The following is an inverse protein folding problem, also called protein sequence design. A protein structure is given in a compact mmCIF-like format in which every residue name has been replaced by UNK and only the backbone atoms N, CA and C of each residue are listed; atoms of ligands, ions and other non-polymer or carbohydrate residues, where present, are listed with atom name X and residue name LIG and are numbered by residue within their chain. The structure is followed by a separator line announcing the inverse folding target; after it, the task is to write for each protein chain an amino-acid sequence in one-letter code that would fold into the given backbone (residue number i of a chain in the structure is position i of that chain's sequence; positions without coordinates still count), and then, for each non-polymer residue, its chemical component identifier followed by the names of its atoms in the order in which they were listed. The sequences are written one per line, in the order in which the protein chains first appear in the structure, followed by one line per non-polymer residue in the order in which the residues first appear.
data_IF_092825988597
#
_entry.id   IF_092825988597
#
_cell.length_a   1.000
_cell.length_b   1.000
_cell.length_c   1.000
_cell.angle_alpha   90.00
_cell.angle_beta   90.00
_cell.angle_gamma   90.00
#
_symmetry.space_group_name_H-M   'P 1'
#
loop_
_entity.id
_entity.type
_entity.pdbx_description
1 polymer ?
#
# COMPACT_ATOMS: atom_id res chain seq x y z
N UNK A 1 12.70 -16.44 -1.50
CA UNK A 1 14.53 -15.65 -0.94
C UNK A 1 14.89 -14.58 -1.66
N UNK A 2 16.02 -14.05 -1.15
CA UNK A 2 15.93 -12.46 -1.25
C UNK A 2 16.85 -12.67 -2.68
N UNK A 3 15.93 -11.68 -3.63
CA UNK A 3 16.79 -11.61 -4.44
C UNK A 3 18.44 -11.17 -4.95
N UNK A 4 19.05 -10.18 -3.62
CA UNK A 4 20.49 -10.24 -3.73
C UNK A 4 21.28 -11.27 -2.99
N UNK A 5 20.39 -12.00 -2.81
CA UNK A 5 20.98 -13.80 -2.25
C UNK A 5 20.70 -14.65 -3.76
N UNK A 6 19.37 -14.56 -4.50
CA UNK A 6 19.63 -15.39 -5.89
C UNK A 6 20.48 -14.80 -6.91
N UNK A 7 21.04 -13.57 -6.63
CA UNK A 7 21.92 -13.21 -7.44
C UNK A 7 23.32 -13.53 -7.59
N UNK A 8 23.39 -13.32 -6.02
CA UNK A 8 24.99 -14.02 -5.43
C UNK A 8 24.95 -15.58 -5.75
N UNK A 9 23.99 -16.43 -5.64
CA UNK A 9 23.78 -17.88 -6.05
C UNK A 9 24.02 -17.98 -7.69
N UNK A 10 23.58 -17.41 -8.20
CA UNK A 10 23.64 -17.57 -10.05
C UNK A 10 24.64 -17.14 -10.13
N UNK A 11 25.98 -15.97 -9.65
CA UNK A 11 27.14 -15.69 -10.01
C UNK A 11 28.32 -16.80 -9.19
N UNK A 12 27.81 -17.32 -8.00
CA UNK A 12 28.53 -18.27 -7.68
C UNK A 12 28.63 -19.74 -8.46
N UNK A 13 27.11 -19.71 -9.28
CA UNK A 13 27.05 -20.98 -10.02
C UNK A 13 28.46 -21.00 -11.49
N UNK A 14 27.68 -19.92 -11.88
CA UNK A 14 28.94 -18.90 -13.47
C UNK A 14 30.27 -19.67 -13.07
N UNK A 15 30.42 -18.64 -11.28
CA UNK A 15 32.18 -19.31 -11.80
C UNK A 15 32.46 -20.62 -11.38
N UNK A 16 31.76 -21.59 -10.93
CA UNK A 16 32.08 -23.00 -10.61
C UNK A 16 31.92 -23.74 -12.26
N UNK A 17 30.99 -23.35 -12.47
CA UNK A 17 30.48 -23.32 -13.98
C UNK A 17 32.18 -23.20 -15.25
N UNK A 18 32.77 -21.70 -14.73
CA UNK A 18 33.92 -21.30 -15.69
C UNK A 18 34.92 -22.02 -14.71
N UNK A 19 35.54 -22.43 -13.55
CA UNK A 19 36.78 -23.23 -13.41
C UNK A 19 36.41 -25.02 -13.63
N UNK A 20 35.39 -25.07 -13.50
CA UNK A 20 35.45 -26.85 -14.65
C UNK A 20 35.13 -27.22 -15.93
N UNK A 21 35.48 -25.69 -17.01
CA UNK A 21 35.55 -25.94 -18.51
C UNK A 21 36.07 -27.21 -18.69
N UNK A 22 37.46 -27.48 -18.54
CA UNK A 22 38.20 -28.82 -18.97
C UNK A 22 37.67 -29.78 -18.62
N UNK A 23 36.33 -30.10 -18.35
CA UNK A 23 35.78 -31.10 -17.80
C UNK A 23 34.87 -31.07 -18.04
N UNK A 24 34.14 -30.08 -18.27
CA UNK A 24 32.40 -30.34 -18.26
C UNK A 24 32.30 -30.05 -20.08
N UNK A 25 32.89 -29.07 -20.87
CA UNK A 25 33.13 -29.28 -22.22
C UNK A 25 32.80 -30.60 -22.52
N UNK A 26 34.13 -31.91 -22.49
CA UNK A 26 33.91 -32.65 -23.23
C UNK A 26 32.94 -33.84 -22.84
N UNK A 27 32.48 -33.45 -20.94
CA UNK A 27 31.36 -34.21 -20.80
C UNK A 27 30.05 -34.06 -21.59
N UNK A 28 29.75 -32.24 -21.86
CA UNK A 28 29.11 -32.19 -22.58
C UNK A 28 28.90 -32.90 -24.39
N UNK A 29 30.29 -32.96 -24.84
CA UNK A 29 30.06 -33.73 -26.00
C UNK A 29 30.16 -35.01 -26.20
N UNK A 30 30.28 -36.02 -25.25
CA UNK A 30 30.32 -37.36 -25.13
C UNK A 30 28.88 -37.91 -24.95
N UNK A 31 27.97 -36.62 -23.63
CA UNK A 31 27.00 -37.68 -23.25
C UNK A 31 25.57 -36.66 -23.40
N UNK A 32 26.01 -35.26 -24.00
CA UNK A 32 24.78 -34.57 -24.48
C UNK A 32 24.79 -34.49 -25.93
N UNK A 33 25.92 -35.05 -26.71
CA UNK A 33 26.26 -34.38 -28.18
C UNK A 33 26.24 -32.89 -28.54
N UNK A 34 26.86 -32.35 -27.88
CA UNK A 34 26.84 -31.30 -27.98
C UNK A 34 28.36 -30.34 -28.31
N UNK A 35 28.02 -30.30 -29.28
CA UNK A 35 29.73 -29.92 -30.08
C UNK A 35 30.16 -28.69 -29.75
N UNK A 36 30.35 -28.35 -28.40
CA UNK A 36 30.68 -26.69 -28.42
C UNK A 36 31.98 -26.82 -28.15
N UNK A 37 32.85 -25.47 -28.90
CA UNK A 37 33.84 -24.95 -28.62
C UNK A 37 34.42 -24.54 -27.11
N UNK A 38 35.82 -24.89 -26.81
CA UNK A 38 35.68 -24.41 -25.32
C UNK A 38 35.29 -22.42 -25.47
N UNK A 39 35.53 -21.40 -25.68
CA UNK A 39 35.00 -20.71 -26.14
C UNK A 39 33.68 -20.06 -26.26
N UNK A 40 32.91 -21.14 -27.05
CA UNK A 40 31.74 -21.30 -27.09
C UNK A 40 30.93 -21.46 -25.92
N UNK A 41 31.46 -22.59 -24.97
CA UNK A 41 30.78 -22.76 -23.96
C UNK A 41 30.88 -21.82 -23.15
N UNK A 42 32.35 -20.57 -22.62
CA UNK A 42 32.39 -19.17 -21.99
C UNK A 42 31.48 -18.60 -22.66
N UNK A 43 31.51 -18.11 -23.76
CA UNK A 43 30.27 -17.06 -24.21
C UNK A 43 28.70 -17.61 -23.58
N UNK A 44 28.60 -18.80 -23.95
CA UNK A 44 26.99 -19.39 -23.65
C UNK A 44 26.94 -18.93 -21.73
N UNK A 45 27.45 -19.36 -20.90
CA UNK A 45 27.54 -19.36 -19.79
C UNK A 45 27.59 -17.60 -19.42
N UNK A 46 27.90 -16.94 -19.79
CA UNK A 46 28.23 -15.26 -19.77
C UNK A 46 26.85 -14.63 -20.13
N UNK A 47 26.61 -15.35 -21.16
CA UNK A 47 25.16 -14.92 -21.71
C UNK A 47 23.92 -15.22 -20.39
N UNK A 48 23.69 -16.60 -20.48
CA UNK A 48 22.63 -17.26 -19.42
C UNK A 48 22.96 -16.14 -17.86
N UNK A 49 24.05 -16.25 -17.78
CA UNK A 49 24.03 -15.07 -16.47
C UNK A 49 23.43 -13.73 -16.13
N UNK A 50 24.08 -13.40 -17.24
CA UNK A 50 23.42 -11.78 -17.63
C UNK A 50 21.76 -11.66 -17.70
N UNK A 51 21.44 -12.94 -18.90
CA UNK A 51 19.92 -12.94 -19.11
C UNK A 51 19.01 -13.51 -17.69
N UNK A 52 20.15 -14.25 -16.62
CA UNK A 52 19.29 -14.82 -15.35
C UNK A 52 19.27 -13.98 -14.34
N UNK A 53 20.51 -12.79 -14.72
CA UNK A 53 20.86 -11.62 -13.20
C UNK A 53 19.75 -10.27 -13.80
N UNK A 54 19.50 -10.40 -15.00
CA UNK A 54 18.60 -9.82 -15.54
C UNK A 54 16.96 -9.73 -15.48
N UNK A 55 16.92 -11.01 -15.42
CA UNK A 55 15.65 -11.55 -15.24
C UNK A 55 15.17 -11.43 -13.90
N UNK A 56 15.93 -11.46 -12.91
CA UNK A 56 15.38 -11.39 -11.28
C UNK A 56 15.35 -10.28 -11.15
N UNK A 57 16.48 -9.05 -11.95
CA UNK A 57 16.14 -7.47 -11.73
C UNK A 57 15.40 -7.16 -11.67
N UNK A 58 14.78 -7.58 -13.05
CA UNK A 58 13.28 -6.99 -13.87
C UNK A 58 11.71 -6.87 -13.16
N UNK A 59 11.87 -8.37 -12.70
CA UNK A 59 11.03 -9.26 -11.68
C UNK A 59 10.91 -8.28 -10.39
N UNK A 60 12.05 -8.11 -9.90
CA UNK A 60 11.90 -7.04 -8.62
C UNK A 60 11.44 -5.51 -9.11
N UNK A 61 11.76 -5.34 -9.86
CA UNK A 61 11.53 -3.86 -10.54
C UNK A 61 9.55 -3.59 -10.45
N UNK A 62 9.32 -4.50 -11.24
CA UNK A 62 8.16 -4.95 -11.28
C UNK A 62 7.05 -5.50 -10.31
N UNK A 63 7.31 -6.16 -8.94
CA UNK A 63 6.69 -6.41 -7.56
C UNK A 63 7.13 -5.31 -7.31
N UNK A 64 8.29 -4.62 -7.13
CA UNK A 64 8.26 -3.26 -6.46
C UNK A 64 6.91 -2.24 -6.61
N UNK A 65 7.33 -1.78 -8.12
CA UNK A 65 5.80 -0.92 -8.90
C UNK A 65 4.39 -1.39 -8.31
N UNK A 66 4.46 -2.59 -8.11
CA UNK A 66 2.91 -2.97 -7.80
C UNK A 66 2.75 -2.72 -6.57
N UNK A 67 4.05 -2.80 -5.64
CA UNK A 67 3.88 -2.56 -4.04
C UNK A 67 3.17 -1.66 -3.87
N UNK A 68 3.59 0.07 -4.34
CA UNK A 68 3.49 1.27 -4.22
C UNK A 68 1.94 1.18 -4.80
N UNK A 69 1.90 0.74 -5.87
CA UNK A 69 0.60 1.29 -6.87
C UNK A 69 -0.24 0.38 -5.35
N UNK A 70 -0.47 -0.76 -4.78
CA UNK A 70 -1.16 -1.35 -3.88
C UNK A 70 -1.26 -0.32 -2.90
N UNK A 71 -0.38 0.30 -2.14
CA UNK A 71 -0.35 1.16 -1.11
C UNK A 71 -1.02 2.69 -1.36
N UNK A 72 -0.63 3.13 -2.30
CA UNK A 72 -1.55 4.05 -2.75
C UNK A 72 -2.81 4.28 -3.11
N UNK A 73 -3.25 2.94 -3.28
CA UNK A 73 -4.72 2.50 -3.77
C UNK A 73 -5.42 2.61 -2.19
N UNK A 74 -4.69 1.80 -1.21
CA UNK A 74 -5.22 1.70 -0.23
C UNK A 74 -5.37 2.62 1.08
N UNK A 75 -4.29 3.54 0.99
CA UNK A 75 -4.01 4.98 1.37
C UNK A 75 -5.17 6.62 0.48
N UNK A 76 -5.42 6.31 -0.89
CA UNK A 76 -6.70 6.85 -1.37
C UNK A 76 -8.06 6.56 -0.85
N UNK A 77 -8.20 4.85 -0.71
CA UNK A 77 -9.43 4.55 0.00
C UNK A 77 -9.95 4.59 1.20
N UNK A 78 -8.99 4.75 1.97
CA UNK A 78 -8.60 5.37 3.42
C UNK A 78 -9.12 6.70 3.70
N UNK A 79 -8.63 7.71 3.05
CA UNK A 79 -8.49 9.17 2.61
C UNK A 79 -10.18 9.33 2.50
N UNK A 80 -10.54 8.29 1.29
CA UNK A 80 -12.46 8.74 1.15
C UNK A 80 -12.79 8.92 2.19
N UNK A 81 -12.74 7.12 2.65
CA UNK A 81 -13.78 6.49 4.10
C UNK A 81 -13.72 7.71 4.73
N UNK A 82 -12.99 8.69 5.22
CA UNK A 82 -12.68 9.11 6.27
C UNK A 82 -13.07 10.29 5.74
N UNK A 83 -12.72 11.19 4.94
CA UNK A 83 -13.76 12.64 4.06
C UNK A 83 -15.19 12.19 4.02
N UNK A 84 -15.56 10.91 3.37
CA UNK A 84 -17.56 10.32 3.62
C UNK A 84 -17.99 10.44 4.87
N UNK A 85 -17.22 10.29 5.98
CA UNK A 85 -17.27 9.92 7.43
C UNK A 85 -17.46 11.35 7.65
N UNK A 86 -16.85 11.54 7.47
CA UNK A 86 -16.86 13.60 8.03
C UNK A 86 -18.05 14.07 7.64
N UNK A 87 -18.10 14.06 6.36
CA UNK A 87 -19.55 14.83 5.44
C UNK A 87 -20.87 14.37 6.13
N UNK A 88 -20.92 13.08 6.24
CA UNK A 88 -22.31 12.49 6.80
C UNK A 88 -22.21 12.81 8.06
N UNK A 89 -21.33 12.15 9.05
CA UNK A 89 -21.61 13.22 10.40
C UNK A 89 -22.12 14.27 10.53
N UNK A 90 -21.71 14.92 10.10
CA UNK A 90 -21.76 16.47 9.66
C UNK A 90 -23.02 17.14 9.67
N UNK A 91 -23.50 16.71 8.58
CA UNK A 91 -25.19 16.64 7.61
C UNK A 91 -25.83 16.42 9.29
N UNK A 92 -25.75 14.96 9.77
CA UNK A 92 -26.77 14.13 10.40
C UNK A 92 -26.71 15.24 11.87
N UNK A 93 -25.32 15.64 12.96
CA UNK A 93 -25.22 16.42 13.45
C UNK A 93 -25.71 18.25 13.35
N UNK A 94 -25.64 18.29 11.91
CA UNK A 94 -26.47 19.84 11.87
C UNK A 94 -28.07 19.86 11.44
N UNK A 95 -28.45 18.84 11.29
CA UNK A 95 -30.34 18.47 11.36
C UNK A 95 -30.42 18.45 13.08
N UNK A 96 -29.75 18.06 14.08
CA UNK A 96 -30.01 18.75 15.67
C UNK A 96 -29.52 19.35 15.79
N UNK A 97 -29.28 20.69 14.95
CA UNK A 97 -28.62 21.73 16.16
C UNK A 97 -29.76 23.03 16.19
N UNK A 98 -29.62 23.74 16.84
CA UNK A 98 -31.30 24.80 17.12
C UNK A 98 -30.84 25.77 16.25
N UNK A 99 -30.11 26.24 15.54
CA UNK A 99 -29.14 27.12 14.53
C UNK A 99 -28.54 26.81 13.21
N UNK A 100 -28.80 25.58 12.58
CA UNK A 100 -27.67 25.06 11.72
C UNK A 100 -27.08 25.58 10.54
N UNK A 101 -27.26 27.22 10.38
CA UNK A 101 -27.16 28.37 9.99
C UNK A 101 -25.72 28.84 10.13
N UNK A 102 -25.55 29.37 11.97
CA UNK A 102 -24.68 29.41 12.29
C UNK A 102 -23.42 28.26 12.64
N UNK A 103 -23.24 26.96 11.91
CA UNK A 103 -22.56 25.83 12.32
C UNK A 103 -21.03 25.78 11.87
N UNK A 104 -20.74 25.97 12.71
CA UNK A 104 -18.65 25.68 12.19
C UNK A 104 -18.53 24.27 12.70
N UNK A 105 -18.41 23.46 11.94
CA UNK A 105 -17.41 21.90 12.38
C UNK A 105 -16.19 22.35 11.99
N UNK A 106 -15.63 21.27 12.82
CA UNK A 106 -14.18 21.02 12.64
C UNK A 106 -13.74 20.25 11.59
N UNK A 107 -12.75 20.26 10.98
CA UNK A 107 -12.15 19.57 9.92
C UNK A 107 -11.85 18.18 10.33
N UNK A 108 -11.11 16.96 9.70
CA UNK A 108 -10.07 16.21 9.24
C UNK A 108 -9.02 16.31 9.73
N UNK A 109 -8.73 17.19 9.91
CA UNK A 109 -7.47 18.25 10.63
C UNK A 109 -6.90 18.73 11.12
N UNK A 110 -8.12 19.11 12.16
CA UNK A 110 -8.33 19.92 13.64
C UNK A 110 -7.48 18.46 14.57
N UNK A 111 -6.79 19.15 15.45
CA UNK A 111 -6.29 18.14 16.49
C UNK A 111 -7.43 17.50 17.21
N UNK A 112 -8.42 18.36 17.53
CA UNK A 112 -9.58 17.84 18.55
C UNK A 112 -10.41 16.72 17.56
N UNK A 113 -10.15 16.72 16.61
CA UNK A 113 -11.02 15.95 15.46
C UNK A 113 -10.13 14.71 15.68
N UNK A 114 -11.27 13.41 16.06
CA UNK A 114 -10.30 11.46 16.09
C UNK A 114 -11.24 11.26 15.08
N UNK A 115 -10.36 9.97 14.40
CA UNK A 115 -11.19 8.61 14.10
C UNK A 115 -10.42 7.65 14.45
N UNK A 116 -10.87 6.44 13.95
CA UNK A 116 -11.02 5.19 13.49
C UNK A 116 -11.40 4.21 13.06
N UNK A 117 -10.81 3.88 11.71
CA UNK A 117 -11.14 2.87 10.85
C UNK A 117 -11.38 1.43 11.67
N UNK A 118 -12.72 0.84 11.08
CA UNK A 118 -12.55 -0.46 11.74
C UNK A 118 -12.76 -1.55 10.52
N UNK A 119 -13.09 -3.00 11.24
CA UNK A 119 -12.26 -4.15 9.89
C UNK A 119 -13.05 -3.91 9.13
N UNK A 120 -14.63 -3.62 8.96
CA UNK A 120 -15.55 -3.76 8.32
C UNK A 120 -16.43 -2.26 7.49
N UNK A 121 -15.02 -1.59 7.67
CA UNK A 121 -15.12 -0.23 6.57
C UNK A 121 -15.87 0.64 7.21
N UNK A 122 -16.61 0.21 8.44
CA UNK A 122 -17.12 1.41 9.40
C UNK A 122 -16.20 2.62 9.89
N UNK A 123 -16.53 3.62 9.97
CA UNK A 123 -15.86 4.80 10.58
C UNK A 123 -16.07 5.71 11.54
N UNK A 124 -15.69 5.00 13.46
CA UNK A 124 -15.79 6.26 14.54
C UNK A 124 -15.07 7.74 14.27
N UNK A 125 -16.20 8.73 14.09
CA UNK A 125 -15.94 9.79 14.16
C UNK A 125 -16.10 10.49 15.49
N UNK A 126 -14.88 11.35 16.40
CA UNK A 126 -15.13 12.20 17.12
C UNK A 126 -14.62 13.45 16.51
N UNK A 127 -15.77 14.47 16.47
CA UNK A 127 -15.26 15.88 16.77
C UNK A 127 -16.02 17.15 17.30
N UNK A 128 -15.89 18.20 17.38
CA UNK A 128 -17.24 19.23 17.52
C UNK A 128 -17.64 20.30 16.47
N UNK A 129 -18.47 20.96 17.02
CA UNK A 129 -19.38 22.06 16.32
C UNK A 129 -19.40 23.18 17.14
N UNK A 130 -19.19 24.16 16.28
CA UNK A 130 -19.22 25.87 17.40
C UNK A 130 -20.76 26.22 17.04
N UNK A 131 -21.90 26.43 17.35
CA UNK A 131 -22.90 26.66 16.70
C UNK A 131 -23.87 27.41 18.11
N UNK A 132 -24.81 28.48 17.82
CA UNK A 132 -25.36 29.61 18.23
C UNK A 132 -26.63 28.48 19.20
N UNK A 133 -27.23 28.59 20.36
CA UNK A 133 -27.95 28.28 20.96
C UNK A 133 -29.09 29.32 20.79
N UNK A 134 -30.35 28.81 21.66
CA UNK A 134 -31.45 29.65 21.18
C UNK A 134 -31.73 31.04 21.89
N UNK A 135 -30.43 31.40 22.46
CA UNK A 135 -30.01 32.61 23.13
C UNK A 135 -29.31 33.24 22.57
N UNK A 136 -28.84 32.68 21.17
CA UNK A 136 -27.94 33.54 20.36
C UNK A 136 -26.53 33.32 20.56
N UNK A 137 -25.99 32.65 22.00
CA UNK A 137 -24.50 32.47 22.37
C UNK A 137 -23.63 31.03 21.64
N UNK A 138 -22.75 31.25 21.21
CA UNK A 138 -22.55 30.25 20.46
C UNK A 138 -21.75 29.29 21.68
N UNK A 139 -21.80 27.90 21.81
CA UNK A 139 -21.69 27.09 22.49
C UNK A 139 -20.77 25.66 21.51
N UNK A 140 -19.58 25.66 21.78
CA UNK A 140 -19.00 24.35 21.19
C UNK A 140 -19.73 22.79 21.82
N UNK A 141 -20.37 22.57 21.32
CA UNK A 141 -20.54 20.70 21.03
C UNK A 141 -20.22 19.88 20.38
N UNK A 142 -19.36 18.60 21.55
CA UNK A 142 -18.47 18.12 20.91
C UNK A 142 -19.52 16.82 20.20
N UNK A 143 -19.11 15.78 19.55
CA UNK A 143 -19.99 14.68 18.84
C UNK A 143 -19.00 12.75 18.94
N UNK A 144 -19.79 12.24 19.32
CA UNK A 144 -19.27 10.93 18.98
C UNK A 144 -20.61 10.25 17.66
N UNK A 145 -20.21 9.69 16.70
CA UNK A 145 -20.77 8.32 15.87
C UNK A 145 -20.19 7.54 15.21
N UNK A 146 -20.56 6.75 14.81
CA UNK A 146 -20.20 5.83 13.95
C UNK A 146 -20.73 5.64 12.94
N UNK A 147 -19.89 5.54 11.81
CA UNK A 147 -20.34 6.12 9.78
C UNK A 147 -19.97 4.42 9.19
N UNK A 148 -21.22 3.88 8.59
CA UNK A 148 -21.04 2.84 7.88
C UNK A 148 -20.79 3.07 6.84
N UNK A 149 -20.04 2.00 5.89
CA UNK A 149 -19.31 2.22 4.56
C UNK A 149 -20.64 2.63 3.39
N UNK A 150 -22.19 3.33 4.06
CA UNK A 150 -22.79 3.65 3.02
C UNK A 150 -22.78 5.00 3.24
N UNK A 151 -22.34 5.63 4.31
CA UNK A 151 -22.58 6.66 4.91
C UNK A 151 -23.79 7.01 6.21
N UNK A 152 -24.69 5.66 6.28
CA UNK A 152 -25.31 5.63 7.44
C UNK A 152 -24.59 5.90 8.81
N UNK A 153 -25.24 6.89 9.44
CA UNK A 153 -24.52 7.26 10.99
C UNK A 153 -25.44 6.37 12.15
N UNK A 154 -24.43 5.70 12.96
CA UNK A 154 -25.41 5.22 14.52
C UNK A 154 -24.15 5.65 15.51
N UNK A 155 -25.00 5.34 16.33
CA UNK A 155 -24.88 5.86 18.05
C UNK A 155 -24.24 7.36 18.06
N UNK A 156 -25.05 8.35 17.36
CA UNK A 156 -24.37 9.39 17.66
C UNK A 156 -24.85 10.05 18.95
N UNK A 157 -23.83 10.59 19.46
CA UNK A 157 -23.95 11.25 21.08
C UNK A 157 -23.06 12.34 20.94
N UNK A 158 -23.69 13.57 21.96
CA UNK A 158 -23.28 14.74 21.53
C UNK A 158 -23.27 15.16 23.11
N UNK A 159 -22.17 16.12 23.44
CA UNK A 159 -21.87 16.55 25.21
C UNK A 159 -21.17 18.21 24.72
#
# INVERSE_FOLDING_TARGET
MNAPILIKIIVGLAIIALIFTNKIVPYLRDKLFMSISKSGYLATILVITVVSVFGVAFNRYQKNEQKYAIEDNEKAKKERLIRNAFEASKKEVKLQLKSPSTAKFATELDEESKYKINDDNSVIIRSYVDAQNSFGATVRTHFQCTVDKYGNIKDLTTW
#
